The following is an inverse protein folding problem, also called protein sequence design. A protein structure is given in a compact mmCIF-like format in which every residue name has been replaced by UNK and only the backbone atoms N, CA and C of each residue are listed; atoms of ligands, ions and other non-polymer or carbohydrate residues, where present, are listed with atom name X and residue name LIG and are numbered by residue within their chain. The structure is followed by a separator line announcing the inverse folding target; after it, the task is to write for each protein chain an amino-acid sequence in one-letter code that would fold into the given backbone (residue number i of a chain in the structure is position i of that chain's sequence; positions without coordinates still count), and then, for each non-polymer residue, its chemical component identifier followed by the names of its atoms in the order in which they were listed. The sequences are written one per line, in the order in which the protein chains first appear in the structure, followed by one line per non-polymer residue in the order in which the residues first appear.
data_IF_628076973890
#
_entry.id   IF_628076973890
#
_cell.length_a   1.000
_cell.length_b   1.000
_cell.length_c   1.000
_cell.angle_alpha   90.00
_cell.angle_beta   90.00
_cell.angle_gamma   90.00
#
_symmetry.space_group_name_H-M   'P 1'
#
loop_
_entity.id
_entity.type
_entity.pdbx_description
1 polymer ?
#
# COMPACT_ATOMS: atom_id res chain seq x y z
N UNK A 1 8.99 14.55 49.07
CA UNK A 1 8.35 14.18 48.22
C UNK A 1 9.00 12.82 47.10
N UNK A 2 8.45 11.67 47.09
CA UNK A 2 8.74 10.69 46.63
C UNK A 2 8.44 10.56 44.89
N UNK A 3 9.85 10.29 44.41
CA UNK A 3 9.43 10.29 42.93
C UNK A 3 8.81 9.26 42.45
N UNK A 4 7.74 8.65 41.74
CA UNK A 4 7.49 7.83 41.64
C UNK A 4 7.86 7.61 39.81
N UNK A 5 8.83 6.36 39.86
CA UNK A 5 9.52 6.13 37.70
C UNK A 5 8.02 5.35 37.87
N UNK A 6 7.47 5.89 36.58
CA UNK A 6 6.54 5.20 35.69
C UNK A 6 7.11 4.77 34.02
N UNK A 7 6.85 3.33 33.95
CA UNK A 7 7.27 2.40 32.83
C UNK A 7 6.22 2.86 31.32
N UNK A 8 5.82 3.59 30.78
CA UNK A 8 5.04 4.18 29.73
C UNK A 8 4.84 2.74 28.36
N UNK A 9 4.33 1.97 27.91
CA UNK A 9 4.64 1.10 26.65
C UNK A 9 3.75 1.41 25.97
N UNK A 10 4.12 1.88 24.45
CA UNK A 10 3.23 2.61 23.55
C UNK A 10 3.40 1.36 22.63
N UNK A 11 2.28 1.04 21.73
CA UNK A 11 2.29 0.08 20.51
C UNK A 11 1.67 0.58 19.63
N UNK A 12 1.86 0.96 18.72
CA UNK A 12 0.90 0.69 17.46
C UNK A 12 0.79 -0.62 16.87
N UNK A 13 -0.30 -0.82 16.05
CA UNK A 13 -0.83 -2.33 15.55
C UNK A 13 0.44 -2.52 14.41
N UNK A 14 0.31 -3.43 14.22
CA UNK A 14 1.53 -4.10 12.73
C UNK A 14 1.10 -3.68 11.22
N UNK A 15 0.05 -3.24 11.27
CA UNK A 15 -0.43 -2.60 10.03
C UNK A 15 -0.06 -1.73 9.29
N UNK A 16 0.66 -2.82 7.72
CA UNK A 16 1.31 -1.03 7.29
C UNK A 16 0.12 -0.14 6.97
N UNK A 17 0.85 1.02 7.23
CA UNK A 17 -0.08 2.39 6.74
C UNK A 17 -0.47 2.74 7.95
N UNK A 18 -0.75 1.99 8.72
CA UNK A 18 -1.59 2.36 9.90
C UNK A 18 -1.27 3.60 11.08
N UNK A 19 0.09 3.81 10.30
CA UNK A 19 0.59 5.05 11.06
C UNK A 19 -0.01 6.81 11.29
N UNK A 20 0.03 7.28 12.15
CA UNK A 20 -0.79 8.89 11.66
C UNK A 20 0.56 9.35 11.76
N UNK A 21 0.22 11.18 10.73
CA UNK A 21 0.53 11.85 10.22
C UNK A 21 0.49 13.53 11.66
N UNK A 22 0.02 12.67 12.12
CA UNK A 22 -0.44 13.70 13.70
C UNK A 22 0.99 13.67 14.61
N UNK A 23 1.31 14.40 15.41
CA UNK A 23 2.08 14.57 16.87
C UNK A 23 1.06 14.02 17.78
N UNK A 24 1.64 12.80 18.34
CA UNK A 24 1.07 11.88 19.31
C UNK A 24 1.69 12.51 20.56
N UNK A 25 0.96 12.43 21.65
CA UNK A 25 1.65 13.32 22.94
C UNK A 25 0.93 12.45 23.95
N UNK A 26 1.21 12.26 25.20
CA UNK A 26 1.16 11.64 26.25
C UNK A 26 1.00 12.98 27.57
N UNK A 27 -0.33 12.91 27.88
CA UNK A 27 0.28 13.72 29.16
C UNK A 27 -0.39 12.48 30.41
N UNK A 28 0.11 12.78 31.73
CA UNK A 28 0.18 11.53 32.91
C UNK A 28 -1.11 12.60 33.67
N UNK A 29 -2.31 12.28 34.30
CA UNK A 29 -3.05 12.63 34.89
C UNK A 29 -3.49 11.32 36.26
N UNK A 30 -3.39 12.50 37.38
CA UNK A 30 -3.56 11.82 38.55
C UNK A 30 -3.93 12.73 39.82
N UNK A 31 -4.12 12.40 41.19
CA UNK A 31 -4.31 13.28 42.42
C UNK A 31 -3.64 14.16 42.73
N UNK A 32 -2.42 14.75 42.15
CA UNK A 32 -1.13 15.57 42.17
C UNK A 32 -1.14 16.58 41.21
N UNK A 33 -2.06 16.50 40.48
CA UNK A 33 -2.26 17.01 39.13
C UNK A 33 -1.74 16.15 37.59
N UNK A 34 -1.68 17.09 36.49
CA UNK A 34 -0.64 16.57 35.23
C UNK A 34 0.34 16.76 35.35
N UNK A 35 1.03 15.55 34.20
CA UNK A 35 2.24 15.89 33.97
C UNK A 35 2.51 16.86 33.23
N UNK A 36 3.92 16.91 32.62
CA UNK A 36 4.28 17.88 31.33
C UNK A 36 3.25 16.79 29.62
N UNK A 37 3.29 17.53 29.25
CA UNK A 37 3.12 17.04 27.96
C UNK A 37 3.89 16.92 27.15
N UNK A 38 4.46 15.18 26.88
CA UNK A 38 5.32 14.72 26.34
C UNK A 38 5.43 14.43 24.85
N UNK A 39 6.48 14.82 23.83
CA UNK A 39 5.82 14.01 22.51
C UNK A 39 6.01 12.83 22.46
N UNK A 40 5.41 12.35 21.54
CA UNK A 40 6.69 10.78 21.13
C UNK A 40 7.09 11.01 19.64
N UNK A 41 8.00 11.01 19.69
CA UNK A 41 8.93 11.76 18.50
C UNK A 41 9.88 10.60 18.32
N UNK A 42 10.23 9.22 19.02
CA UNK A 42 11.19 8.72 19.03
C UNK A 42 11.32 7.92 17.56
N UNK A 43 12.69 8.09 16.91
CA UNK A 43 12.29 7.78 15.66
C UNK A 43 12.38 5.98 15.84
N UNK A 44 11.39 5.14 15.24
CA UNK A 44 11.76 3.59 15.44
C UNK A 44 10.43 3.35 14.14
N UNK A 45 10.30 1.70 13.83
CA UNK A 45 10.18 1.28 12.75
C UNK A 45 8.62 1.90 12.45
N UNK A 46 7.66 2.59 13.23
CA UNK A 46 6.51 2.77 12.98
C UNK A 46 6.07 4.50 12.96
N UNK A 47 6.84 4.99 13.07
CA UNK A 47 5.91 6.59 13.10
C UNK A 47 7.02 7.44 11.79
N UNK A 48 6.94 7.31 11.22
CA UNK A 48 7.37 8.02 9.78
C UNK A 48 7.27 9.26 10.13
N UNK A 49 9.18 10.23 10.17
CA UNK A 49 9.02 11.38 9.03
C UNK A 49 10.49 11.10 8.18
N UNK A 50 10.29 11.34 6.91
CA UNK A 50 11.12 11.91 6.43
C UNK A 50 12.46 10.68 5.36
N UNK A 51 12.30 11.03 4.63
CA UNK A 51 14.28 10.68 3.73
C UNK A 51 14.92 11.29 4.62
N UNK A 52 16.13 11.37 5.47
CA UNK A 52 17.04 11.64 5.69
C UNK A 52 17.40 12.47 4.78
N UNK A 53 17.89 13.57 4.64
CA UNK A 53 18.29 15.06 3.79
C UNK A 53 19.63 13.92 3.53
N UNK A 54 20.35 13.35 4.43
CA UNK A 54 21.71 12.86 4.13
C UNK A 54 21.82 11.15 4.65
N UNK A 55 22.24 10.41 3.32
CA UNK A 55 22.32 8.87 3.77
C UNK A 55 23.86 8.88 4.19
N UNK A 56 23.65 8.33 5.41
CA UNK A 56 24.75 7.87 6.66
C UNK A 56 25.72 6.48 6.33
N UNK A 57 24.66 5.88 5.71
CA UNK A 57 26.12 4.33 5.77
C UNK A 57 25.17 3.72 4.44
N UNK A 58 25.70 2.03 3.74
CA UNK A 58 25.09 1.55 3.19
C UNK A 58 23.74 1.17 3.47
N UNK A 59 23.52 0.51 4.65
CA UNK A 59 22.17 0.54 4.87
C UNK A 59 21.19 1.14 4.42
N UNK A 60 21.40 2.30 4.77
CA UNK A 60 19.76 3.16 4.64
C UNK A 60 19.88 3.39 2.61
N UNK A 61 20.89 3.29 1.95
CA UNK A 61 20.94 3.76 0.61
C UNK A 61 20.52 2.37 0.24
N UNK A 62 20.89 1.07 0.72
CA UNK A 62 19.66 0.07 -0.08
C UNK A 62 18.80 -0.05 0.32
N UNK A 63 18.10 0.44 1.69
CA UNK A 63 16.63 0.77 1.98
C UNK A 63 16.17 1.39 0.92
N UNK A 64 16.89 2.95 0.54
CA UNK A 64 15.81 4.27 0.11
C UNK A 64 15.71 3.44 -1.48
N UNK A 65 16.86 2.68 -1.71
CA UNK A 65 16.89 1.98 -3.92
C UNK A 65 15.73 0.53 -3.40
N UNK A 66 15.60 -0.04 -2.69
CA UNK A 66 14.92 -0.97 -2.55
C UNK A 66 13.29 -0.54 -2.23
N UNK A 67 12.96 0.63 -1.63
CA UNK A 67 11.60 1.10 -1.97
C UNK A 67 11.43 1.99 -2.69
N UNK A 68 12.49 2.38 -2.98
CA UNK A 68 11.79 3.09 -4.61
C UNK A 68 11.58 2.03 -6.08
N UNK A 69 12.56 1.46 -5.82
CA UNK A 69 11.98 0.10 -7.04
C UNK A 69 11.03 -0.62 -6.91
N UNK A 70 10.94 -1.23 -5.38
CA UNK A 70 9.32 -1.81 -4.62
C UNK A 70 7.75 -1.19 -5.09
N UNK A 71 8.58 0.39 -5.04
CA UNK A 71 7.17 1.39 -5.24
C UNK A 71 6.78 1.56 -6.45
N UNK A 72 7.91 1.26 -7.57
CA UNK A 72 7.61 2.06 -8.93
C UNK A 72 7.20 0.44 -9.36
N UNK A 73 7.06 -0.49 -8.95
CA UNK A 73 7.06 -1.51 -9.42
C UNK A 73 5.93 -2.70 -8.99
N UNK A 74 6.30 -3.53 -8.03
CA UNK A 74 5.10 -4.19 -6.99
C UNK A 74 4.06 -3.28 -6.21
N UNK A 75 4.49 -2.45 -5.76
CA UNK A 75 3.20 -1.61 -4.94
C UNK A 75 2.44 -1.08 -6.15
N UNK A 76 3.09 -0.84 -7.12
CA UNK A 76 2.33 -0.21 -8.39
C UNK A 76 1.27 -0.86 -9.23
N UNK A 77 2.18 -2.82 -9.39
CA UNK A 77 1.10 -3.57 -10.34
C UNK A 77 0.41 -4.12 -9.11
N UNK A 78 0.06 -4.02 -7.57
CA UNK A 78 -0.25 -4.51 -6.65
C UNK A 78 -1.98 -3.79 -6.42
N UNK A 79 -1.31 -2.74 -6.73
CA UNK A 79 -2.86 -1.37 -6.32
C UNK A 79 -3.36 -0.98 -7.49
N UNK A 80 -2.76 -1.33 -8.95
CA UNK A 80 -3.46 -0.73 -10.11
C UNK A 80 -3.89 -1.70 -11.16
N UNK A 81 -3.09 -3.08 -11.11
CA UNK A 81 -3.87 -4.03 -12.00
C UNK A 81 -4.70 -4.60 -11.89
N UNK A 82 -5.75 -5.06 -10.48
CA UNK A 82 -6.60 -5.03 -9.99
C UNK A 82 -7.84 -4.28 -10.83
N UNK A 83 -7.82 -3.40 -11.07
CA UNK A 83 -8.39 -2.40 -10.62
C UNK A 83 -9.42 -2.45 -11.57
N UNK A 84 -9.71 -2.91 -12.43
CA UNK A 84 -10.68 -3.84 -13.47
C UNK A 84 -11.72 -4.68 -13.15
N UNK A 85 -11.19 -5.34 -12.26
CA UNK A 85 -11.64 -6.93 -11.71
C UNK A 85 -12.29 -6.25 -10.06
N UNK A 86 -12.06 -5.31 -9.58
CA UNK A 86 -12.84 -5.03 -8.74
C UNK A 86 -13.90 -3.72 -8.78
N UNK A 87 -13.27 -3.11 -9.94
CA UNK A 87 -14.45 -1.76 -9.98
C UNK A 87 -14.85 -1.79 -11.27
N UNK A 88 -15.21 -2.91 -12.00
CA UNK A 88 -16.09 -2.90 -13.38
C UNK A 88 -17.65 -3.22 -12.79
N UNK A 89 -18.00 -3.84 -11.55
CA UNK A 89 -18.81 -3.73 -11.08
C UNK A 89 -19.04 -3.00 -10.02
N UNK A 90 -19.51 -1.49 -11.00
CA UNK A 90 -19.70 -0.44 -10.13
C UNK A 90 -20.40 -0.54 -8.19
N UNK A 91 -21.25 -0.89 -8.13
CA UNK A 91 -21.90 -1.08 -6.94
C UNK A 91 -20.51 -1.86 -5.86
N UNK A 92 -19.75 -2.94 -6.34
CA UNK A 92 -18.97 -3.15 -5.66
C UNK A 92 -18.05 -2.26 -4.90
N UNK A 93 -17.64 -1.00 -5.83
CA UNK A 93 -16.54 0.38 -5.61
C UNK A 93 -17.54 1.34 -6.55
N UNK A 94 -18.47 2.01 -5.80
CA UNK A 94 -19.11 3.29 -6.51
C UNK A 94 -17.98 4.45 -6.25
N UNK A 95 -18.03 5.43 -7.78
CA UNK A 95 -16.44 6.06 -7.89
C UNK A 95 -17.08 7.28 -6.90
N UNK A 96 -18.41 7.27 -6.52
CA UNK A 96 -19.13 8.49 -5.87
C UNK A 96 -20.78 8.03 -5.65
N UNK A 97 -21.12 8.99 -5.00
CA UNK A 97 -22.18 8.80 -3.96
C UNK A 97 -23.09 10.10 -4.03
N UNK A 98 -24.70 9.71 -4.44
CA UNK A 98 -25.10 10.75 -4.63
C UNK A 98 -26.77 11.23 -4.02
N UNK A 99 -26.64 10.30 -2.74
CA UNK A 99 -27.10 10.92 -2.28
C UNK A 99 -26.39 11.23 -0.83
N UNK A 100 -27.04 11.65 0.27
CA UNK A 100 -26.54 11.87 1.57
C UNK A 100 -26.65 10.27 2.11
N UNK A 101 -25.79 10.22 3.51
CA UNK A 101 -26.12 9.00 4.19
C UNK A 101 -27.23 8.90 4.69
N UNK A 102 -27.67 7.90 5.03
CA UNK A 102 -29.08 7.74 5.70
C UNK A 102 -28.78 8.52 6.83
N UNK A 103 -30.00 8.45 7.80
CA UNK A 103 -29.82 8.80 9.36
C UNK A 103 -30.83 7.71 10.26
N UNK A 104 -31.41 6.86 9.23
CA UNK A 104 -32.64 6.20 10.09
C UNK A 104 -32.28 4.67 9.43
N UNK A 105 -31.91 3.69 10.35
CA UNK A 105 -31.65 2.06 9.69
C UNK A 105 -32.84 1.42 8.92
N UNK A 106 -33.87 2.20 9.59
CA UNK A 106 -35.12 1.41 8.63
C UNK A 106 -35.71 1.85 6.98
N UNK A 107 -35.09 3.32 6.90
CA UNK A 107 -35.35 3.68 5.39
C UNK A 107 -34.69 3.41 4.12
N UNK A 108 -33.92 2.00 4.24
CA UNK A 108 -32.93 1.84 3.34
C UNK A 108 -33.46 1.36 2.24
N UNK A 109 -34.16 1.74 0.86
CA UNK A 109 -34.93 0.94 -0.06
C UNK A 109 -33.98 0.62 -0.63
N UNK A 110 -34.08 -0.72 -1.74
CA UNK A 110 -33.28 -0.51 -3.20
C UNK A 110 -33.48 0.10 -4.05
N UNK A 111 -34.51 1.35 -4.26
CA UNK A 111 -34.74 2.65 -4.66
C UNK A 111 -33.88 3.62 -4.34
N UNK A 112 -33.46 3.68 -2.63
CA UNK A 112 -32.33 4.83 -2.85
C UNK A 112 -31.24 4.17 -2.76
N UNK A 113 -30.78 2.55 -3.05
CA UNK A 113 -29.64 2.41 -3.35
C UNK A 113 -29.40 2.86 -4.78
N UNK A 114 -30.10 2.69 -5.40
CA UNK A 114 -29.82 2.86 -6.99
C UNK A 114 -30.30 3.86 -7.30
N UNK A 115 -30.60 4.91 -6.58
CA UNK A 115 -30.53 6.66 -6.31
C UNK A 115 -29.29 7.26 -6.21
N UNK A 116 -28.43 6.19 -5.07
CA UNK A 116 -27.44 6.53 -4.47
C UNK A 116 -26.10 6.34 -5.12
N UNK A 117 -26.42 5.14 -5.96
CA UNK A 117 -25.03 5.16 -6.87
C UNK A 117 -24.37 5.98 -8.24
N UNK A 118 -23.90 5.65 -8.54
CA UNK A 118 -23.54 6.62 -10.01
C UNK A 118 -24.20 6.24 -11.18
N UNK A 119 -24.52 7.01 -11.91
CA UNK A 119 -25.69 7.36 -13.05
C UNK A 119 -24.51 6.31 -14.12
N UNK A 120 -25.57 6.25 -15.01
CA UNK A 120 -25.12 5.44 -16.35
C UNK A 120 -23.66 6.04 -16.80
N UNK A 121 -23.46 7.21 -16.93
CA UNK A 121 -22.39 8.17 -17.87
C UNK A 121 -21.48 8.02 -16.57
N UNK A 122 -21.50 8.58 -15.56
CA UNK A 122 -20.46 8.10 -14.63
C UNK A 122 -19.94 6.50 -14.59
N UNK A 123 -21.19 6.09 -14.19
CA UNK A 123 -20.80 4.22 -14.14
C UNK A 123 -19.92 3.37 -15.42
N UNK A 124 -20.05 4.09 -16.50
CA UNK A 124 -19.15 4.07 -17.78
C UNK A 124 -17.92 4.87 -18.11
N UNK A 125 -18.18 5.72 -17.56
CA UNK A 125 -16.38 6.21 -17.30
C UNK A 125 -15.61 5.41 -16.21
N UNK A 126 -15.96 5.40 -15.11
CA UNK A 126 -15.51 4.40 -13.98
C UNK A 126 -14.70 3.21 -14.80
N UNK A 127 -15.48 2.40 -15.38
CA UNK A 127 -15.03 1.21 -16.60
C UNK A 127 -14.25 1.68 -17.03
N UNK A 128 -14.54 2.83 -17.82
CA UNK A 128 -13.48 2.75 -18.95
C UNK A 128 -12.16 3.51 -18.34
N UNK A 129 -12.55 4.49 -17.48
CA UNK A 129 -10.87 4.52 -16.72
C UNK A 129 -9.81 3.36 -16.14
N UNK A 130 -11.13 2.28 -15.47
CA UNK A 130 -10.61 1.13 -14.47
C UNK A 130 -9.79 0.18 -15.95
N UNK A 131 -11.04 0.18 -16.93
CA UNK A 131 -9.77 -1.25 -17.80
C UNK A 131 -8.68 -0.53 -18.20
N UNK A 132 -8.43 1.07 -18.35
CA UNK A 132 -7.28 1.49 -19.14
C UNK A 132 -6.58 1.69 -18.20
N UNK A 133 -6.24 2.22 -17.07
CA UNK A 133 -5.76 1.79 -16.28
C UNK A 133 -5.15 0.21 -15.10
N UNK A 134 -6.19 -0.50 -15.50
CA UNK A 134 -5.83 -2.10 -14.98
C UNK A 134 -5.02 -3.23 -15.99
N UNK A 135 -5.27 -2.77 -17.94
CA UNK A 135 -5.11 -3.69 -18.30
C UNK A 135 -3.28 -3.94 -18.55
N UNK A 136 -3.11 -4.84 -19.02
CA UNK A 136 -1.82 -5.02 -19.34
C UNK A 136 -1.64 -4.61 -20.87
N UNK A 137 -0.39 -4.20 -21.01
CA UNK A 137 -0.05 -3.14 -22.42
C UNK A 137 1.30 -3.63 -22.96
N UNK A 138 0.59 -3.82 -24.17
CA UNK A 138 1.88 -4.88 -24.89
C UNK A 138 3.13 -4.64 -25.18
N UNK A 139 3.37 -3.48 -24.54
CA UNK A 139 5.12 -3.20 -24.70
C UNK A 139 5.46 -3.33 -23.09
N UNK A 140 4.71 -3.50 -22.47
CA UNK A 140 4.96 -4.03 -20.72
C UNK A 140 6.41 -4.26 -20.65
N UNK A 141 7.40 -3.88 -19.63
CA UNK A 141 8.13 -4.17 -19.83
C UNK A 141 8.53 -5.01 -17.95
N UNK A 142 8.31 -6.30 -17.95
CA UNK A 142 8.16 -7.08 -16.51
C UNK A 142 9.43 -6.73 -15.45
N UNK A 143 9.47 -6.62 -14.45
CA UNK A 143 10.69 -6.67 -13.15
C UNK A 143 11.68 -7.51 -13.28
N UNK A 144 12.85 -6.34 -13.20
CA UNK A 144 14.14 -6.94 -14.02
C UNK A 144 14.55 -7.57 -15.21
N UNK A 145 13.34 -7.24 -16.21
CA UNK A 145 13.91 -7.30 -17.98
C UNK A 145 14.58 -5.79 -18.60
N UNK A 146 15.34 -5.55 -18.69
CA UNK A 146 16.37 -4.60 -18.84
C UNK A 146 16.63 -4.61 -20.63
N UNK A 147 15.93 -4.10 -20.98
CA UNK A 147 16.09 -3.89 -22.68
C UNK A 147 17.83 -3.02 -22.41
N UNK A 148 18.15 -2.07 -21.89
CA UNK A 148 18.96 -0.89 -21.94
C UNK A 148 20.49 -1.83 -20.90
N UNK A 149 21.44 -1.71 -21.41
CA UNK A 149 22.28 -2.88 -20.55
C UNK A 149 23.26 -1.35 -20.01
N UNK A 150 22.91 -0.53 -18.89
CA UNK A 150 23.83 -0.11 -18.50
C UNK A 150 24.88 -0.05 -17.68
N UNK A 151 24.68 -1.34 -17.02
CA UNK A 151 25.87 -2.55 -16.41
C UNK A 151 26.01 -3.93 -17.32
N UNK A 152 27.53 -3.54 -17.36
CA UNK A 152 28.43 -3.86 -18.73
C UNK A 152 29.43 -5.20 -18.03
N UNK A 153 29.93 -4.84 -16.47
CA UNK A 153 30.91 -5.76 -15.75
C UNK A 153 30.06 -7.11 -15.73
N UNK A 154 30.77 -7.79 -15.59
CA UNK A 154 30.45 -9.38 -15.80
C UNK A 154 29.71 -9.42 -14.18
N UNK A 155 30.72 -9.15 -12.92
CA UNK A 155 29.93 -8.87 -11.55
C UNK A 155 28.64 -8.58 -11.25
N UNK A 156 28.30 -7.20 -12.07
CA UNK A 156 26.82 -6.72 -12.24
C UNK A 156 26.05 -7.55 -12.82
N UNK A 157 26.18 -7.89 -14.34
CA UNK A 157 25.35 -9.04 -14.82
C UNK A 157 25.14 -10.19 -13.95
N UNK A 158 26.13 -10.88 -13.29
CA UNK A 158 25.82 -12.09 -12.57
C UNK A 158 24.58 -11.76 -11.29
N UNK A 159 24.75 -10.71 -10.76
CA UNK A 159 23.53 -10.39 -9.70
C UNK A 159 22.34 -9.83 -10.41
N UNK A 160 22.32 -9.75 -11.64
CA UNK A 160 21.09 -9.07 -12.67
C UNK A 160 21.03 -10.64 -12.55
N UNK A 161 21.59 -11.71 -13.26
CA UNK A 161 20.94 -13.25 -13.30
C UNK A 161 20.42 -13.50 -12.35
N UNK A 162 20.98 -13.74 -10.99
CA UNK A 162 20.54 -14.34 -9.69
C UNK A 162 19.25 -13.43 -9.39
N UNK A 163 19.20 -12.21 -9.56
CA UNK A 163 18.13 -11.57 -9.13
C UNK A 163 16.43 -12.05 -9.96
N UNK A 164 16.74 -12.30 -11.42
CA UNK A 164 15.88 -12.61 -12.19
C UNK A 164 15.45 -14.13 -11.85
N UNK A 165 16.29 -15.17 -11.33
CA UNK A 165 16.20 -16.45 -11.13
C UNK A 165 15.24 -16.60 -9.84
N UNK A 166 15.93 -15.57 -8.61
CA UNK A 166 15.02 -15.27 -7.59
C UNK A 166 13.02 -14.95 -7.76
N UNK A 167 12.85 -13.98 -8.89
CA UNK A 167 11.68 -13.98 -9.49
C UNK A 167 11.28 -14.66 -10.06
N UNK A 168 11.54 -15.79 -10.57
CA UNK A 168 11.27 -16.87 -11.43
C UNK A 168 11.03 -18.12 -10.00
N UNK A 169 11.53 -17.77 -9.01
CA UNK A 169 11.39 -19.30 -8.35
C UNK A 169 10.31 -18.34 -7.00
N UNK A 170 9.70 -17.19 -7.16
CA UNK A 170 8.85 -16.64 -6.47
C UNK A 170 7.53 -16.77 -7.53
N UNK A 171 7.83 -16.86 -8.66
CA UNK A 171 6.42 -16.76 -9.60
C UNK A 171 6.37 -18.10 -9.38
N UNK A 172 6.98 -18.96 -9.27
CA UNK A 172 6.13 -20.60 -9.23
C UNK A 172 5.81 -21.08 -7.77
N UNK A 173 5.85 -20.50 -7.05
CA UNK A 173 5.40 -20.55 -6.03
C UNK A 173 4.22 -19.78 -5.87
N UNK A 174 4.26 -18.77 -6.28
CA UNK A 174 2.85 -17.56 -6.57
C UNK A 174 1.72 -18.59 -7.22
N UNK A 175 1.96 -19.12 -8.55
CA UNK A 175 1.25 -19.90 -9.46
C UNK A 175 0.90 -21.18 -8.45
N UNK A 176 1.24 -22.34 -7.97
CA UNK A 176 1.45 -22.90 -7.09
C UNK A 176 0.31 -22.63 -5.98
N UNK A 177 0.86 -21.96 -5.34
CA UNK A 177 -0.29 -21.15 -3.97
C UNK A 177 -1.34 -21.01 -4.49
N UNK A 178 -1.80 -20.73 -5.53
CA UNK A 178 -2.91 -20.18 -6.34
C UNK A 178 -3.84 -21.59 -7.05
N UNK A 179 -3.36 -22.38 -7.35
CA UNK A 179 -3.69 -23.77 -7.50
C UNK A 179 -4.78 -23.90 -7.24
N UNK A 180 -6.21 -24.36 -7.77
CA UNK A 180 -7.47 -23.85 -6.84
C UNK A 180 -8.16 -22.73 -6.17
N UNK A 181 -7.51 -21.75 -6.30
CA UNK A 181 -8.22 -20.56 -5.72
C UNK A 181 -9.35 -19.72 -7.05
N UNK A 182 -10.09 -19.79 -6.70
CA UNK A 182 -11.43 -19.13 -7.39
C UNK A 182 -11.62 -17.72 -7.04
N UNK A 183 -11.24 -16.46 -7.00
CA UNK A 183 -10.46 -15.93 -7.97
C UNK A 183 -9.13 -15.98 -7.82
N UNK A 184 -8.20 -16.73 -8.47
CA UNK A 184 -6.82 -16.37 -8.03
C UNK A 184 -5.95 -14.75 -8.21
N UNK A 185 -5.27 -14.80 -6.90
CA UNK A 185 -4.27 -13.47 -6.72
C UNK A 185 -2.79 -13.25 -7.75
N UNK A 186 -3.05 -12.66 -8.48
CA UNK A 186 -2.01 -12.85 -9.32
C UNK A 186 -1.69 -11.77 -9.60
N UNK A 187 -1.91 -10.19 -9.48
CA UNK A 187 -1.12 -8.95 -9.39
C UNK A 187 -0.06 -8.59 -8.97
N UNK A 188 0.98 -9.53 -8.21
CA UNK A 188 2.30 -9.47 -8.00
C UNK A 188 3.11 -10.72 -8.53
N UNK A 189 2.71 -11.33 -9.54
CA UNK A 189 3.49 -12.18 -10.20
C UNK A 189 4.27 -11.21 -11.05
N UNK A 190 5.51 -11.78 -10.96
CA UNK A 190 6.67 -10.72 -11.91
C UNK A 190 6.82 -10.84 -13.11
N UNK A 191 5.95 -11.49 -13.82
CA UNK A 191 6.09 -11.35 -15.20
C UNK A 191 4.73 -10.90 -16.00
#
# INVERSE_FOLDING_TARGET
MTTMEYKVTVATGTLEYSGTNNSVYVTLVGENGESERTLLDKPGLDLCRGLPNELKNKQELITVLSVVIFTTTAQQAATNNGQFDFCSFVPNTPCTMLQPLPTDKDSVTMELIMNTLPDISQSCVQMAITWHLGRVQPDAIPLAQYEEQFFTEPADQKIIDDFKQDLKDIEEEILQQNKGLEPPYLYLCPS
#
